data_IF_480788735819
#
_entry.id   IF_480788735819
#
_cell.length_a   1.000
_cell.length_b   1.000
_cell.length_c   1.000
_cell.angle_alpha   90.00
_cell.angle_beta   90.00
_cell.angle_gamma   90.00
#
_symmetry.space_group_name_H-M   'P 1'
#
loop_
_entity.id
_entity.type
_entity.pdbx_description
1 polymer ?
#
# COMPACT_ATOMS: atom_id res chain seq x y z
N UNK A 1 -15.55 -39.27 13.67
CA UNK A 1 -15.15 -38.38 12.53
C UNK A 1 -15.32 -36.80 12.21
N UNK A 2 -15.55 -36.18 12.65
CA UNK A 2 -15.82 -34.99 12.49
C UNK A 2 -15.58 -33.97 11.00
N UNK A 3 -16.38 -33.73 9.93
CA UNK A 3 -16.59 -33.72 8.85
C UNK A 3 -14.95 -32.30 8.73
N UNK A 4 -14.96 -32.20 7.29
CA UNK A 4 -13.86 -31.34 7.32
C UNK A 4 -14.60 -29.76 7.51
N UNK A 5 -16.11 -29.83 7.17
CA UNK A 5 -16.92 -28.62 7.16
C UNK A 5 -17.22 -28.40 8.86
N UNK A 6 -17.14 -28.96 9.59
CA UNK A 6 -17.57 -28.67 10.86
C UNK A 6 -16.51 -28.71 11.91
N UNK A 7 -15.05 -29.02 11.42
CA UNK A 7 -13.91 -28.49 12.24
C UNK A 7 -13.79 -27.21 11.41
N UNK A 8 -14.24 -26.57 10.22
CA UNK A 8 -14.19 -25.24 9.42
C UNK A 8 -14.92 -24.11 10.70
N UNK A 9 -16.36 -24.49 10.66
CA UNK A 9 -17.63 -23.86 11.37
C UNK A 9 -17.19 -23.79 12.95
N UNK A 10 -16.30 -25.05 13.39
CA UNK A 10 -15.18 -24.67 14.88
C UNK A 10 -14.50 -23.66 14.79
N UNK A 11 -13.87 -23.23 13.87
CA UNK A 11 -12.48 -23.01 13.85
C UNK A 11 -12.62 -21.12 13.52
N UNK A 12 -13.99 -21.04 12.55
CA UNK A 12 -14.83 -19.93 12.79
C UNK A 12 -16.00 -19.20 13.46
N UNK A 13 -15.48 -19.74 14.98
CA UNK A 13 -16.43 -18.89 15.96
C UNK A 13 -16.46 -17.53 16.28
N UNK A 14 -16.97 -16.58 14.75
CA UNK A 14 -17.15 -15.24 15.50
C UNK A 14 -17.61 -14.56 16.83
N UNK A 15 -18.28 -15.32 17.67
CA UNK A 15 -18.27 -15.32 18.89
C UNK A 15 -17.43 -15.29 20.06
N UNK A 16 -16.02 -15.79 19.77
CA UNK A 16 -14.93 -15.99 20.41
C UNK A 16 -14.16 -14.70 20.32
N UNK A 17 -14.27 -14.23 19.10
CA UNK A 17 -13.88 -13.08 18.89
C UNK A 17 -14.40 -11.54 19.24
N UNK A 18 -16.10 -11.72 19.66
CA UNK A 18 -16.25 -10.89 20.48
C UNK A 18 -16.02 -10.58 21.94
N UNK A 19 -15.18 -11.90 22.27
CA UNK A 19 -15.33 -12.35 23.89
C UNK A 19 -13.51 -11.69 24.34
N UNK A 20 -12.38 -11.83 23.25
CA UNK A 20 -11.27 -11.77 23.25
C UNK A 20 -11.08 -9.65 22.74
N UNK A 21 -11.14 -9.35 24.01
CA UNK A 21 -11.01 -8.02 24.41
C UNK A 21 -10.01 -7.49 23.30
N UNK A 22 -8.35 -7.98 23.47
CA UNK A 22 -7.11 -7.57 22.89
C UNK A 22 -7.69 -7.63 21.65
N UNK A 23 -7.99 -8.87 20.70
CA UNK A 23 -7.94 -8.92 19.47
C UNK A 23 -9.06 -8.01 19.52
N UNK A 24 -10.39 -7.38 19.29
CA UNK A 24 -10.82 -6.60 19.56
C UNK A 24 -10.55 -5.26 19.13
N UNK A 25 -9.98 -4.73 20.35
CA UNK A 25 -8.81 -3.45 20.74
C UNK A 25 -8.24 -3.35 19.28
N UNK A 26 -7.51 -4.29 19.19
CA UNK A 26 -6.31 -4.55 18.21
C UNK A 26 -6.91 -4.15 16.23
N UNK A 27 -8.45 -5.04 16.17
CA UNK A 27 -9.14 -4.40 15.27
C UNK A 27 -10.10 -3.64 14.69
N UNK A 28 -10.09 -3.12 16.20
CA UNK A 28 -10.62 -1.56 15.71
C UNK A 28 -9.50 -0.83 15.61
N UNK A 29 -8.22 -0.59 16.68
CA UNK A 29 -7.38 0.29 16.05
C UNK A 29 -6.84 0.21 14.49
N UNK A 30 -7.33 -0.69 14.14
CA UNK A 30 -6.46 -1.17 12.36
C UNK A 30 -7.30 -0.57 11.87
N UNK A 31 -8.87 -0.58 11.92
CA UNK A 31 -10.19 0.02 11.14
C UNK A 31 -9.93 1.82 11.32
N UNK A 32 -9.61 1.96 12.32
CA UNK A 32 -9.44 3.50 12.79
C UNK A 32 -8.33 4.20 11.84
N UNK A 33 -7.19 3.51 11.79
CA UNK A 33 -6.47 3.68 10.97
C UNK A 33 -6.38 4.15 9.45
N UNK A 34 -7.29 2.78 8.97
CA UNK A 34 -7.53 2.86 8.08
C UNK A 34 -8.67 3.69 7.03
N UNK A 35 -9.27 4.18 8.47
CA UNK A 35 -10.26 5.36 7.83
C UNK A 35 -9.23 6.61 8.04
N UNK A 36 -8.83 7.42 8.91
CA UNK A 36 -7.89 7.92 9.26
C UNK A 36 -7.07 7.86 7.59
N UNK A 37 -6.50 7.44 7.27
CA UNK A 37 -5.71 6.77 5.67
C UNK A 37 -6.54 7.36 4.32
N UNK A 38 -7.78 6.70 4.59
CA UNK A 38 -8.52 6.90 3.15
C UNK A 38 -9.33 8.40 3.16
N UNK A 39 -9.83 9.28 4.57
CA UNK A 39 -10.03 10.65 4.62
C UNK A 39 -8.55 11.54 4.59
N UNK A 40 -7.37 10.98 4.43
CA UNK A 40 -6.49 12.06 3.98
C UNK A 40 -6.33 12.05 2.58
N UNK A 41 -7.01 10.78 1.98
CA UNK A 41 -6.78 10.68 0.16
C UNK A 41 -7.60 11.60 -0.06
N UNK A 42 -8.38 12.40 0.51
CA UNK A 42 -9.20 13.45 -0.21
C UNK A 42 -9.18 14.82 0.20
N UNK A 43 -7.90 15.17 0.86
CA UNK A 43 -7.55 15.75 1.24
C UNK A 43 -6.65 16.95 0.13
N UNK A 44 -6.78 17.46 -1.01
CA UNK A 44 -5.78 18.05 -1.72
C UNK A 44 -4.56 19.26 -1.51
N UNK A 45 -3.52 18.93 -2.34
CA UNK A 45 -2.55 19.86 -2.10
C UNK A 45 -3.14 21.58 -2.71
N UNK A 46 -2.75 22.07 -1.58
CA UNK A 46 -3.12 23.90 -2.05
C UNK A 46 -2.49 24.09 -3.59
N UNK A 47 -3.06 24.60 -4.27
CA UNK A 47 -2.42 25.69 -5.96
C UNK A 47 -3.23 24.54 -6.71
N UNK A 48 -3.97 24.02 -6.55
CA UNK A 48 -3.75 22.44 -7.72
C UNK A 48 -5.64 22.82 -8.45
N UNK A 49 -5.49 23.08 -9.57
CA UNK A 49 -7.52 23.04 -10.55
C UNK A 49 -7.77 21.51 -10.47
N UNK A 50 -8.70 21.28 -9.44
CA UNK A 50 -9.29 20.04 -9.36
C UNK A 50 -9.91 19.22 -10.96
N UNK A 51 -10.63 20.48 -11.72
CA UNK A 51 -11.46 20.22 -13.02
C UNK A 51 -10.36 19.75 -13.98
N UNK A 52 -9.18 20.88 -13.97
CA UNK A 52 -8.03 20.50 -14.88
C UNK A 52 -7.48 19.28 -14.39
N UNK A 53 -7.16 18.62 -13.65
CA UNK A 53 -6.45 17.60 -12.73
C UNK A 53 -6.95 16.64 -13.25
N UNK A 54 -8.24 16.50 -13.09
CA UNK A 54 -9.31 15.37 -13.19
C UNK A 54 -9.65 14.81 -14.13
N UNK A 55 -9.26 15.68 -15.41
CA UNK A 55 -9.46 15.26 -17.25
C UNK A 55 -8.22 14.98 -17.55
N UNK A 56 -6.70 15.60 -16.64
CA UNK A 56 -5.67 15.05 -16.91
C UNK A 56 -5.95 13.46 -16.86
N UNK A 57 -5.84 13.12 -15.50
CA UNK A 57 -6.05 11.54 -15.12
C UNK A 57 -6.84 10.54 -16.10
N UNK A 58 -8.03 11.10 -16.28
CA UNK A 58 -9.76 10.68 -16.82
C UNK A 58 -8.68 10.14 -18.49
N UNK A 59 -7.86 10.67 -19.39
CA UNK A 59 -7.23 10.89 -20.48
C UNK A 59 -5.91 9.84 -19.94
N UNK A 60 -5.44 9.64 -18.72
CA UNK A 60 -4.13 8.80 -18.63
C UNK A 60 -4.36 7.60 -17.61
N UNK A 61 -5.53 7.39 -18.00
CA UNK A 61 -6.26 6.45 -16.29
C UNK A 61 -5.73 5.26 -16.96
N UNK A 62 -5.88 4.60 -18.66
CA UNK A 62 -5.05 3.56 -18.77
C UNK A 62 -3.68 3.23 -18.78
N UNK A 63 -2.97 4.49 -18.41
CA UNK A 63 -1.57 4.27 -18.38
C UNK A 63 -0.30 4.46 -17.03
N UNK A 64 0.39 3.89 -17.22
CA UNK A 64 1.57 3.82 -15.79
C UNK A 64 0.75 4.51 -14.68
N UNK A 65 0.18 5.79 -14.64
CA UNK A 65 -0.38 6.57 -13.85
C UNK A 65 -1.77 6.18 -13.24
N UNK A 66 -2.22 5.69 -13.89
CA UNK A 66 -3.22 4.82 -13.85
C UNK A 66 -3.09 3.60 -12.81
N UNK A 67 -2.01 3.29 -12.73
CA UNK A 67 -1.43 2.26 -11.91
C UNK A 67 -1.18 2.48 -10.33
N UNK A 68 0.00 3.91 -10.43
CA UNK A 68 0.30 4.28 -9.12
C UNK A 68 -0.66 4.79 -8.88
N UNK A 69 -1.99 4.94 -9.18
CA UNK A 69 -3.14 6.18 -8.61
C UNK A 69 -4.03 4.74 -7.68
N UNK A 70 -4.09 3.80 -8.28
CA UNK A 70 -4.40 2.43 -7.75
C UNK A 70 -4.20 2.12 -6.69
N UNK A 71 -2.36 2.19 -6.59
CA UNK A 71 -1.78 1.93 -5.45
C UNK A 71 -1.82 2.98 -4.11
N UNK A 72 -2.25 3.92 -4.61
CA UNK A 72 -2.03 5.26 -3.57
C UNK A 72 -3.48 5.49 -3.27
N UNK A 73 -4.59 4.63 -3.73
CA UNK A 73 -6.17 4.59 -3.28
C UNK A 73 -6.61 5.83 -4.31
N UNK A 74 -6.28 6.27 -5.19
CA UNK A 74 -6.81 7.25 -5.84
C UNK A 74 -6.41 8.72 -5.55
N UNK A 75 -5.33 8.99 -4.30
CA UNK A 75 -5.03 9.61 -3.89
C UNK A 75 -3.98 10.69 -4.95
N UNK A 76 -3.20 9.88 -5.74
CA UNK A 76 -2.64 10.59 -6.82
C UNK A 76 -3.45 11.10 -7.66
N UNK A 77 -4.43 10.73 -8.42
CA UNK A 77 -5.81 11.56 -9.12
C UNK A 77 -6.39 12.97 -8.95
N UNK A 78 -6.47 12.65 -7.60
CA UNK A 78 -6.74 13.90 -6.41
C UNK A 78 -5.65 14.98 -6.19
N UNK A 79 -4.34 14.87 -6.73
CA UNK A 79 -3.49 14.84 -6.11
C UNK A 79 -3.30 15.34 -4.28
N UNK A 80 -4.15 14.38 -3.65
CA UNK A 80 -4.09 14.39 -2.47
C UNK A 80 -2.73 14.18 -1.46
N UNK A 81 -2.72 15.02 -0.16
CA UNK A 81 -1.35 14.82 1.02
C UNK A 81 -0.67 13.54 0.90
N UNK A 82 -1.79 11.86 0.49
CA UNK A 82 -1.03 11.15 0.60
C UNK A 82 -0.33 10.65 -1.29
N UNK A 83 -0.60 11.74 -2.07
CA UNK A 83 0.06 11.16 -3.45
C UNK A 83 0.80 10.28 -3.79
N UNK A 84 1.99 10.34 -3.14
CA UNK A 84 3.54 9.58 -3.14
C UNK A 84 2.73 7.73 -2.32
N UNK A 85 2.15 7.83 -1.55
CA UNK A 85 1.11 6.96 -1.06
C UNK A 85 2.66 6.87 0.36
N UNK A 86 2.99 5.06 0.19
CA UNK A 86 3.80 4.11 1.03
C UNK A 86 5.01 4.41 -0.20
N UNK A 87 4.80 4.73 -1.64
CA UNK A 87 6.09 4.35 -2.60
C UNK A 87 7.39 4.60 -1.86
N UNK A 88 7.39 5.61 -1.74
CA UNK A 88 9.06 6.47 -0.98
C UNK A 88 9.64 5.38 0.10
N UNK A 89 9.08 4.46 0.84
CA UNK A 89 8.80 4.03 1.98
C UNK A 89 9.79 2.47 1.28
N UNK A 90 8.72 1.84 0.42
CA UNK A 90 9.12 0.93 -0.32
C UNK A 90 10.17 0.75 -0.67
N UNK A 91 10.51 1.37 -1.95
CA UNK A 91 11.65 1.62 -2.47
C UNK A 91 13.35 2.19 -1.62
N UNK A 92 13.09 2.73 -0.41
CA UNK A 92 13.88 2.95 0.33
C UNK A 92 14.22 2.22 1.56
N UNK A 93 13.29 0.93 1.68
CA UNK A 93 13.64 -0.28 2.22
C UNK A 93 14.22 -1.54 1.69
N UNK A 94 13.95 -1.62 0.22
CA UNK A 94 14.73 -2.28 -0.98
C UNK A 94 15.63 -1.80 -1.09
N UNK A 95 16.09 -0.92 -1.02
CA UNK A 95 17.92 0.12 -1.13
C UNK A 95 18.19 -0.31 0.02
N UNK A 96 17.90 -0.22 1.11
CA UNK A 96 18.26 -0.11 2.70
C UNK A 96 18.95 -1.61 2.69
N UNK A 97 17.43 -3.23 2.16
CA UNK A 97 18.12 -4.52 2.35
C UNK A 97 19.30 -5.05 1.76
N UNK A 98 19.35 -4.11 0.46
CA UNK A 98 20.00 -4.43 -0.50
C UNK A 98 22.04 -3.69 -0.34
N UNK A 99 21.71 -2.87 0.45
CA UNK A 99 22.33 -2.10 0.49
C UNK A 99 23.76 -2.68 2.58
N UNK A 100 22.23 -3.23 3.13
CA UNK A 100 23.00 -4.17 3.82
C UNK A 100 23.90 -5.41 3.87
N UNK A 101 23.47 -5.80 2.14
CA UNK A 101 24.73 -6.62 2.05
C UNK A 101 26.23 -6.74 1.22
N UNK A 102 25.90 -5.22 0.99
CA UNK A 102 27.12 -4.79 0.05
C UNK A 102 28.06 -4.10 0.97
N UNK A 103 27.80 -3.41 2.02
CA UNK A 103 28.11 -2.14 2.74
C UNK A 103 28.27 -3.13 3.89
N UNK A 104 29.71 -2.95 4.40
CA UNK A 104 30.74 -4.14 6.04
C UNK A 104 29.33 -3.49 7.13
N UNK A 105 29.61 -1.95 7.09
CA UNK A 105 29.37 -1.32 8.07
C UNK A 105 27.51 -2.16 8.25
N UNK A 106 26.69 -1.38 7.52
CA UNK A 106 25.58 -2.22 7.39
C UNK A 106 25.20 -3.54 8.15
N UNK A 107 26.19 -4.27 7.21
CA UNK A 107 25.91 -5.91 7.45
C UNK A 107 25.93 -5.98 8.76
N UNK A 108 27.80 -5.22 9.78
CA UNK A 108 28.16 -5.53 11.14
C UNK A 108 26.45 -4.88 11.96
N UNK A 109 25.60 -4.08 11.72
CA UNK A 109 24.53 -3.62 12.24
C UNK A 109 23.45 -4.58 12.02
N UNK A 110 23.25 -5.32 11.31
CA UNK A 110 22.64 -6.46 10.98
C UNK A 110 22.56 -7.46 12.11
N UNK A 111 24.07 -7.83 11.97
CA UNK A 111 24.75 -9.17 12.93
C UNK A 111 24.63 -8.60 14.36
N UNK A 112 23.90 -7.21 14.91
CA UNK A 112 23.59 -6.56 16.04
C UNK A 112 22.27 -7.13 16.89
N UNK A 113 21.68 -7.71 16.09
CA UNK A 113 20.60 -8.41 16.32
C UNK A 113 19.08 -7.26 16.62
N UNK A 114 18.69 -6.96 17.42
CA UNK A 114 17.40 -5.96 17.42
C UNK A 114 17.87 -4.56 18.13
N UNK A 115 18.92 -4.00 18.41
CA UNK A 115 19.68 -2.99 18.11
C UNK A 115 19.60 -2.50 16.77
N UNK A 116 21.23 -2.67 15.88
CA UNK A 116 21.15 -2.67 14.84
C UNK A 116 19.86 -2.66 13.22
N UNK A 117 18.97 -3.57 13.98
CA UNK A 117 17.58 -3.77 13.54
C UNK A 117 16.63 -2.16 13.39
N UNK A 118 16.86 -1.48 14.07
CA UNK A 118 16.21 -0.09 14.73
C UNK A 118 17.08 0.47 14.09
N UNK A 119 18.41 0.67 14.01
CA UNK A 119 19.26 1.62 13.17
C UNK A 119 18.99 1.57 11.91
N UNK A 120 18.68 0.66 11.67
CA UNK A 120 18.82 0.19 9.84
C UNK A 120 16.85 1.00 9.53
N UNK A 121 16.01 0.55 10.47
CA UNK A 121 15.15 1.42 10.41
C UNK A 121 14.95 2.78 10.35
N UNK A 122 16.17 3.33 11.23
CA UNK A 122 16.03 4.68 11.32
C UNK A 122 16.53 5.22 10.15
N UNK A 123 17.47 4.41 9.65
CA UNK A 123 18.35 4.76 8.01
C UNK A 123 17.18 4.92 7.46
N UNK A 124 16.92 3.81 6.85
CA UNK A 124 14.98 3.71 6.13
C UNK A 124 14.28 4.74 6.28
N UNK A 125 14.06 5.15 7.26
CA UNK A 125 13.31 6.48 6.97
C UNK A 125 13.72 8.23 6.57
N UNK A 126 14.93 8.16 7.05
CA UNK A 126 16.15 9.18 6.17
C UNK A 126 16.04 9.09 4.70
N UNK A 127 16.36 8.04 4.52
CA UNK A 127 16.58 7.77 2.48
C UNK A 127 14.82 7.96 2.45
N UNK A 128 13.90 7.40 2.91
CA UNK A 128 11.83 7.76 2.52
C UNK A 128 11.94 9.15 2.22
N UNK A 129 12.96 10.01 3.50
CA UNK A 129 12.58 11.55 2.85
C UNK A 129 12.77 12.13 2.31
N UNK A 130 14.38 11.84 2.06
CA UNK A 130 14.86 12.17 0.81
C UNK A 130 14.17 11.54 -0.83
N UNK A 131 13.97 10.30 -0.77
CA UNK A 131 13.45 9.81 -2.36
C UNK A 131 12.22 10.92 -2.49
N UNK A 132 11.16 10.57 -0.92
CA UNK A 132 9.90 11.76 -1.40
C UNK A 132 10.02 13.17 -1.94
N UNK A 133 10.83 13.73 -1.29
CA UNK A 133 11.22 15.09 -1.50
C UNK A 133 11.71 15.08 -3.34
N UNK A 134 12.30 14.26 -3.56
CA UNK A 134 13.36 14.06 -5.02
C UNK A 134 12.10 13.82 -5.83
N UNK A 135 10.61 12.68 -5.40
CA UNK A 135 9.86 12.23 -6.29
C UNK A 135 8.85 13.51 -5.89
N UNK A 136 8.51 14.19 -4.99
CA UNK A 136 7.79 15.36 -4.98
C UNK A 136 8.12 16.89 -5.63
N UNK A 137 9.74 16.92 -5.86
CA UNK A 137 9.51 17.50 -6.59
C UNK A 137 9.93 17.99 -7.99
N UNK A 138 10.14 16.69 -8.36
CA UNK A 138 9.85 15.90 -9.82
C UNK A 138 8.06 16.57 -10.29
N UNK A 139 7.33 16.36 -9.12
CA UNK A 139 5.93 15.66 -9.48
C UNK A 139 5.51 17.27 -9.57
N UNK A 140 6.22 18.10 -9.16
CA UNK A 140 5.55 19.49 -8.58
C UNK A 140 6.18 20.21 -10.00
N UNK A 141 6.52 19.75 -10.23
CA UNK A 141 7.73 20.35 -11.87
C UNK A 141 6.53 19.71 -12.86
N UNK A 142 6.82 18.61 -13.09
CA UNK A 142 5.63 17.69 -13.94
C UNK A 142 4.10 18.28 -14.18
N UNK A 143 3.84 18.54 -12.76
CA UNK A 143 2.23 19.49 -13.31
C UNK A 143 2.53 20.79 -13.27
N UNK A 144 3.02 22.03 -13.36
CA UNK A 144 3.08 23.57 -13.89
C UNK A 144 3.62 23.13 -14.75
N UNK A 145 4.12 21.86 -16.11
CA UNK A 145 4.30 21.72 -17.08
C UNK A 145 3.59 21.50 -18.27
N UNK A 146 2.39 20.66 -17.31
CA UNK A 146 1.19 20.15 -18.04
C UNK A 146 -0.08 20.98 -18.14
N UNK A 147 -0.50 21.11 -19.40
CA UNK A 147 -1.63 22.28 -19.80
C UNK A 147 -2.92 21.20 -20.43
N UNK A 148 -4.08 21.76 -19.68
CA UNK A 148 -5.20 20.89 -20.40
C UNK A 148 -6.29 21.72 -20.79
N UNK A 149 -7.15 21.57 -21.76
CA UNK A 149 -8.21 22.00 -22.30
C UNK A 149 -9.35 23.25 -21.79
N UNK A 150 -8.85 22.72 -20.41
CA UNK A 150 -9.67 23.86 -19.73
C UNK A 150 -8.42 24.70 -18.04
N UNK A 151 -7.22 25.07 -19.37
CA UNK A 151 -6.40 25.61 -18.60
C UNK A 151 -5.08 25.08 -17.92
N UNK A 152 -4.29 25.64 -17.39
CA UNK A 152 -3.56 24.91 -16.23
C UNK A 152 -3.62 24.18 -15.11
N UNK A 153 -2.92 23.69 -14.70
CA UNK A 153 -3.33 22.15 -13.37
C UNK A 153 -2.91 23.05 -12.25
N UNK A 154 -2.27 23.84 -11.84
CA UNK A 154 -1.04 24.93 -10.74
C UNK A 154 -1.70 26.42 -11.79
N UNK A 155 -2.61 26.99 -10.35
CA UNK A 155 -3.12 28.23 -10.70
C UNK A 155 -1.97 29.63 -10.65
N UNK A 156 -0.99 29.13 -9.70
CA UNK A 156 0.35 29.84 -10.18
C UNK A 156 1.46 28.84 -9.81
N UNK A 157 2.05 28.70 -11.00
CA UNK A 157 3.43 27.77 -11.10
C UNK A 157 4.61 28.83 -10.29
N UNK A 158 5.61 28.47 -9.84
CA UNK A 158 6.83 29.08 -9.17
C UNK A 158 7.23 28.33 -8.12
N UNK A 159 8.26 28.91 -7.21
CA UNK A 159 8.80 28.13 -6.55
C UNK A 159 8.11 28.31 -5.29
N UNK A 160 6.89 28.88 -4.85
CA UNK A 160 6.35 28.75 -3.95
C UNK A 160 5.30 27.91 -3.98
N UNK A 161 5.05 27.27 -4.91
CA UNK A 161 4.14 26.21 -5.00
C UNK A 161 4.89 24.79 -5.27
N UNK A 162 6.26 24.48 -5.74
CA UNK A 162 7.21 23.41 -5.24
C UNK A 162 7.66 23.37 -4.35
N UNK A 163 7.86 24.21 -3.52
CA UNK A 163 8.17 23.97 -1.83
C UNK A 163 7.26 23.51 -1.08
N UNK A 164 6.17 24.29 -1.17
CA UNK A 164 4.36 23.89 -0.74
C UNK A 164 4.36 22.21 -1.40
N UNK A 165 4.33 21.94 -2.66
CA UNK A 165 3.93 20.62 -2.71
C UNK A 165 4.95 19.56 -2.27
N UNK A 166 6.55 20.33 -2.01
CA UNK A 166 6.64 19.13 -1.48
C UNK A 166 7.39 18.66 -0.38
N UNK A 167 7.09 19.72 0.61
CA UNK A 167 6.85 19.91 2.06
C UNK A 167 5.28 19.02 2.45
N UNK A 168 4.50 19.24 1.64
CA UNK A 168 3.41 18.47 1.96
C UNK A 168 3.07 17.04 1.51
N UNK A 169 3.64 16.60 0.63
CA UNK A 169 3.82 15.18 -0.24
C UNK A 169 5.41 14.28 1.07
N UNK A 170 6.43 15.30 1.20
CA UNK A 170 7.02 14.25 2.03
C UNK A 170 6.53 14.24 3.47
N UNK A 171 5.15 15.44 3.92
CA UNK A 171 5.02 15.14 5.34
C UNK A 171 3.64 14.28 5.27
N UNK A 172 3.17 13.99 4.40
CA UNK A 172 2.09 13.36 3.71
C UNK A 172 2.96 11.85 4.32
N UNK A 173 4.34 11.20 3.28
CA UNK A 173 4.37 10.24 3.03
C UNK A 173 5.18 9.94 4.45
N UNK A 174 5.63 10.61 5.18
CA UNK A 174 5.97 10.44 6.80
C UNK A 174 4.88 9.97 7.61
N UNK A 175 4.12 10.67 7.42
CA UNK A 175 2.50 10.32 8.14
C UNK A 175 2.21 8.80 7.84
N UNK A 176 2.45 8.86 6.24
CA UNK A 176 1.75 7.09 6.42
C UNK A 176 2.80 5.99 7.02
N UNK A 177 3.91 6.62 6.74
CA UNK A 177 5.26 5.78 7.18
C UNK A 177 5.32 5.59 8.64
N UNK A 178 4.26 6.37 9.46
CA UNK A 178 4.23 6.52 11.13
C UNK A 178 2.99 5.63 11.43
N UNK A 179 1.92 5.69 10.52
CA UNK A 179 0.52 5.03 10.70
C UNK A 179 1.08 3.78 10.27
N UNK A 180 1.79 3.81 9.53
CA UNK A 180 1.54 1.79 9.15
C UNK A 180 2.92 1.33 10.30
N UNK A 181 3.80 2.01 10.64
CA UNK A 181 3.93 1.50 11.77
C UNK A 181 3.14 1.55 13.36
N UNK A 182 2.34 2.31 13.38
CA UNK A 182 1.45 2.16 14.44
C UNK A 182 0.02 1.21 14.14
N UNK A 183 -0.02 0.99 12.71
CA UNK A 183 -0.95 -0.62 13.00
C UNK A 183 -0.15 -2.00 13.03
N UNK A 184 1.43 -1.96 12.79
CA UNK A 184 1.89 -2.84 12.78
C UNK A 184 2.25 -3.48 14.59
N UNK A 185 2.25 -1.78 14.96
CA UNK A 185 2.91 -2.06 16.88
C UNK A 185 1.41 -2.59 17.84
N UNK A 186 0.46 -2.20 17.15
CA UNK A 186 -0.60 -1.88 17.98
C UNK A 186 -2.05 -2.68 17.34
N UNK A 187 -2.10 -2.75 15.80
CA UNK A 187 -2.75 -3.51 15.37
C UNK A 187 -3.07 -4.82 14.81
N UNK A 188 -3.14 -5.52 14.10
CA UNK A 188 -3.13 -6.70 13.37
C UNK A 188 -2.32 -6.32 11.94
N UNK A 189 -1.15 -7.68 12.08
CA UNK A 189 -0.56 -7.97 10.61
C UNK A 189 0.83 -6.41 10.48
N UNK A 190 1.08 -6.58 9.05
CA UNK A 190 1.77 -5.72 8.35
C UNK A 190 1.09 -4.21 7.89
N UNK A 191 1.29 -3.09 8.75
CA UNK A 191 0.78 -1.95 8.47
C UNK A 191 0.68 -0.98 6.91
N UNK A 192 1.84 -1.85 6.30
CA UNK A 192 2.23 -0.98 5.76
C UNK A 192 1.76 -1.50 4.04
N UNK A 193 1.36 -2.80 4.34
CA UNK A 193 0.84 -3.86 3.52
C UNK A 193 -0.69 -3.49 3.71
N UNK A 194 -1.38 -3.29 4.75
CA UNK A 194 -2.56 -3.18 5.21
C UNK A 194 -3.23 -1.65 4.43
N UNK A 195 -2.37 -0.85 4.61
CA UNK A 195 -2.48 0.69 3.78
C UNK A 195 -2.48 0.02 2.47
N UNK A 196 -1.10 0.19 1.74
CA UNK A 196 -1.77 -0.68 0.33
C UNK A 196 -3.01 -1.28 -0.08
N UNK A 197 -3.23 -2.26 0.71
CA UNK A 197 -4.73 -3.38 0.25
C UNK A 197 -5.86 -2.35 0.39
N UNK A 198 -5.89 -1.47 1.33
CA UNK A 198 -6.82 -0.45 1.41
C UNK A 198 -7.21 0.47 0.33
N UNK A 199 -5.69 1.08 0.13
CA UNK A 199 -6.01 1.72 -1.35
C UNK A 199 -6.58 0.95 -2.62
N UNK A 200 -5.94 -0.49 -2.84
CA UNK A 200 -5.98 -0.77 -3.58
C UNK A 200 -7.97 -1.28 -4.19
N UNK A 201 -8.46 -1.94 -2.73
CA UNK A 201 -9.68 -2.23 -2.27
C UNK A 201 -10.73 -1.38 -2.69
N UNK A 202 -10.49 -0.10 -2.01
CA UNK A 202 -11.07 1.03 -2.34
C UNK A 202 -11.43 1.78 -3.72
N UNK A 203 -10.85 1.07 -5.12
CA UNK A 203 -11.08 1.35 -6.04
C UNK A 203 -12.06 0.27 -6.77
N UNK A 204 -11.99 -1.30 -5.65
CA UNK A 204 -12.60 -2.09 -6.77
C UNK A 204 -14.87 -1.96 -7.06
N UNK A 205 -14.77 -1.86 -5.71
CA UNK A 205 -16.33 -1.48 -6.26
C UNK A 205 -16.77 -0.86 -7.51
N UNK A 206 -15.74 1.02 -7.55
CA UNK A 206 -16.14 1.38 -8.83
C UNK A 206 -15.76 0.47 -9.72
N UNK A 207 -14.54 -0.23 -10.05
CA UNK A 207 -14.43 -1.07 -10.86
C UNK A 207 -15.20 -2.24 -11.43
N UNK A 208 -15.64 -2.83 -10.27
CA UNK A 208 -16.90 -4.15 -10.87
C UNK A 208 -17.81 -3.41 -11.19
N UNK A 209 -18.30 -2.01 -10.95
CA UNK A 209 -19.79 -1.32 -11.40
C UNK A 209 -19.19 -1.05 -13.01
N UNK A 210 -18.19 -0.43 -13.42
CA UNK A 210 -17.69 -0.01 -14.70
C UNK A 210 -17.84 -1.47 -15.55
N UNK A 211 -17.23 -2.62 -15.08
CA UNK A 211 -17.06 -3.86 -15.75
C UNK A 211 -18.87 -4.56 -16.04
N UNK A 212 -19.49 -4.27 -15.41
CA UNK A 212 -20.56 -4.72 -15.58
C UNK A 212 -21.60 -4.10 -16.76
N UNK A 213 -21.05 -2.58 -16.57
CA UNK A 213 -21.60 -1.66 -17.19
C UNK A 213 -21.68 -1.85 -18.45
N UNK A 214 -20.03 -1.90 -19.02
CA UNK A 214 -19.49 -2.75 -19.99
C UNK A 214 -20.17 -3.97 -20.70
N UNK A 215 -20.15 -5.08 -19.69
CA UNK A 215 -20.76 -6.42 -19.84
C UNK A 215 -22.37 -5.92 -20.44
N UNK A 216 -23.35 -4.88 -19.74
CA UNK A 216 -24.80 -4.58 -19.63
C UNK A 216 -24.71 -3.82 -21.31
N UNK A 217 -23.54 -2.93 -22.05
CA UNK A 217 -23.59 -2.32 -23.05
C UNK A 217 -23.20 -3.27 -24.35
N UNK A 218 -22.81 -4.07 -23.96
CA UNK A 218 -22.49 -5.61 -24.83
C UNK A 218 -20.87 -5.30 -25.59
N UNK A 219 -20.38 -4.24 -25.01
CA UNK A 219 -18.85 -3.99 -25.19
C UNK A 219 -17.64 -5.30 -24.67
N UNK A 220 -18.40 -5.51 -23.75
CA UNK A 220 -18.05 -6.89 -23.21
C UNK A 220 -18.69 -8.03 -23.61
N UNK A 221 -18.16 -9.52 -23.87
CA UNK A 221 -19.06 -10.35 -23.68
C UNK A 221 -19.28 -10.90 -22.21
N UNK A 222 -20.24 -11.57 -21.87
CA UNK A 222 -20.81 -12.25 -21.13
C UNK A 222 -19.38 -13.48 -20.29
N UNK A 223 -19.32 -13.92 -21.33
CA UNK A 223 -17.76 -15.06 -21.27
C UNK A 223 -16.38 -14.70 -20.87
N UNK A 224 -15.97 -13.51 -21.47
CA UNK A 224 -14.85 -12.37 -21.06
C UNK A 224 -15.10 -12.04 -19.34
N UNK A 225 -15.87 -11.42 -19.08
CA UNK A 225 -16.03 -11.18 -17.46
C UNK A 225 -15.72 -12.50 -16.99
N UNK A 226 -16.51 -13.65 -17.30
CA UNK A 226 -16.55 -14.92 -16.39
C UNK A 226 -15.00 -15.69 -16.31
N UNK A 227 -14.10 -14.86 -17.26
CA UNK A 227 -12.93 -15.69 -17.40
C UNK A 227 -12.33 -14.82 -16.81
N UNK A 228 -12.49 -13.24 -16.23
CA UNK A 228 -11.52 -12.58 -16.13
C UNK A 228 -12.02 -13.29 -14.30
N UNK A 229 -13.26 -13.19 -13.92
CA UNK A 229 -13.04 -13.62 -12.74
C UNK A 229 -12.74 -15.03 -12.18
N UNK A 230 -12.81 -16.14 -13.09
CA UNK A 230 -11.72 -17.17 -12.98
C UNK A 230 -10.33 -16.88 -12.66
N UNK A 231 -10.14 -15.85 -13.81
CA UNK A 231 -8.31 -15.68 -13.33
C UNK A 231 -7.78 -15.32 -12.10
N UNK A 232 -8.63 -14.14 -11.56
CA UNK A 232 -8.46 -13.72 -10.35
C UNK A 232 -8.66 -14.32 -9.67
N UNK A 233 -9.46 -15.54 -9.40
CA UNK A 233 -9.65 -16.40 -8.15
C UNK A 233 -8.47 -17.75 -8.59
N UNK A 234 -8.02 -17.51 -9.76
CA UNK A 234 -7.41 -18.64 -9.81
C UNK A 234 -5.73 -17.90 -8.88
N UNK A 235 -5.41 -17.11 -9.34
CA UNK A 235 -4.19 -16.30 -9.35
C UNK A 235 -4.45 -16.20 -8.00
N UNK A 236 -5.45 -16.07 -7.25
CA UNK A 236 -5.20 -15.84 -5.65
C UNK A 236 -5.01 -17.49 -4.79
N UNK A 237 -5.59 -18.18 -5.51
CA UNK A 237 -5.21 -19.89 -4.86
C UNK A 237 -3.91 -19.82 -5.00
N UNK A 238 -3.67 -19.50 -6.55
CA UNK A 238 -1.89 -20.37 -6.91
C UNK A 238 -0.85 -19.23 -5.69
N UNK A 239 -1.31 -17.91 -5.82
CA UNK A 239 -0.59 -17.34 -4.49
C UNK A 239 -0.44 -17.40 -3.38
N UNK A 240 -1.75 -18.08 -2.86
CA UNK A 240 -1.62 -18.38 -1.05
C UNK A 240 -1.28 -19.80 -1.33
N UNK A 241 -1.18 -21.08 -2.44
CA UNK A 241 -0.80 -21.97 -2.36
C UNK A 241 1.13 -22.11 -2.23
N UNK A 242 1.58 -20.63 -3.31
CA UNK A 242 2.97 -20.75 -2.53
C UNK A 242 3.54 -20.40 -1.94
N UNK A 243 2.87 -19.39 -0.99
CA UNK A 243 2.97 -19.08 0.05
C UNK A 243 2.59 -19.10 1.06
N UNK A 244 2.15 -20.78 0.95
CA UNK A 244 1.75 -21.30 2.13
C UNK A 244 3.04 -22.77 2.36
N UNK A 245 3.32 -22.42 0.86
CA UNK A 245 4.81 -23.47 0.78
C UNK A 245 6.06 -23.63 1.74
N UNK A 246 6.13 -24.44 2.89
CA UNK A 246 6.94 -24.99 3.29
C UNK A 246 8.37 -25.76 3.52
N UNK A 247 8.90 -25.73 3.32
CA UNK A 247 10.20 -26.57 3.18
C UNK A 247 10.32 -27.17 4.49
N UNK A 248 9.88 -28.41 4.67
CA UNK A 248 10.01 -29.19 6.10
C UNK A 248 11.61 -30.38 5.65
N UNK A 249 11.98 -29.62 6.30
CA UNK A 249 13.67 -30.80 7.19
C UNK A 249 13.28 -31.18 8.17
N UNK A 250 13.20 -32.72 8.08
CA UNK A 250 13.52 -33.73 9.04
C UNK A 250 14.82 -34.26 9.78
N UNK A 251 14.85 -33.15 11.08
CA UNK A 251 15.83 -33.25 12.05
C UNK A 251 15.72 -34.30 12.73
N UNK A 252 16.68 -35.57 12.30
CA UNK A 252 17.05 -36.70 13.56
C UNK A 252 17.91 -35.97 14.39
N UNK A 253 17.49 -36.20 16.06
CA UNK A 253 17.91 -35.81 16.59
C UNK A 253 18.26 -37.37 17.54
N UNK A 254 19.58 -37.83 17.57
CA UNK A 254 20.30 -39.08 18.12
C UNK A 254 19.72 -38.76 19.84
N UNK A 255 18.65 -39.87 19.93
CA UNK A 255 18.05 -40.55 20.86
C UNK A 255 19.22 -40.65 22.15
N UNK A 256 19.87 -39.21 23.10
CA UNK A 256 20.71 -40.05 24.11
C UNK A 256 20.31 -41.13 25.02
N UNK A 257 20.81 -42.69 24.76
CA UNK A 257 20.98 -43.27 25.44
C UNK A 257 21.53 -42.86 26.98
N UNK A 258 20.74 -42.49 28.07
CA UNK A 258 21.23 -42.91 29.60
C UNK A 258 20.82 -44.20 29.49
N UNK A 259 22.08 -44.66 29.58
CA UNK A 259 22.50 -46.28 30.34
C UNK A 259 22.21 -46.00 31.94
#
# INVERSE_FOLDING_TARGET
MATAAEKLSNNLNFGAIGKATELRNRLLFTLGALIVFRLGTFLPIPGINPIALQQFFEQQSSGILGIFDTFSGGALGRMGIFALGVMPYISSSIIMTLMQSSIPHLKNLKEQGSKGRRQIIQYSRYVTVVIAALQGYGVSIGLESMQTAYGNIVFEPGLFFRVTTVITLVGGTVFLMWLGEQITSRGVGNGISLIITAGIIANLPSAVVSTLQLGRTGELSIAFILSILILILGLIIFIVFIEKGQRRLIVQYPKRQVG
#
